data_IF_345070915346
#
_entry.id   IF_345070915346
#
_cell.length_a   1.000
_cell.length_b   1.000
_cell.length_c   1.000
_cell.angle_alpha   90.00
_cell.angle_beta   90.00
_cell.angle_gamma   90.00
#
_symmetry.space_group_name_H-M   'P 1'
#
loop_
_entity.id
_entity.type
_entity.pdbx_description
1 polymer ?
#
# COMPACT_ATOMS: atom_id res chain seq x y z
N UNK A 1 -21.13 36.78 4.43
CA UNK A 1 -22.22 35.41 4.11
C UNK A 1 -21.21 34.38 4.45
N UNK A 2 -21.44 33.37 5.69
CA UNK A 2 -20.18 32.75 5.90
C UNK A 2 -20.96 31.28 5.19
N UNK A 3 -19.26 30.57 4.77
CA UNK A 3 -19.53 29.25 3.72
C UNK A 3 -19.94 28.08 5.19
N UNK A 4 -20.90 27.67 4.97
CA UNK A 4 -20.85 26.18 5.77
C UNK A 4 -19.90 24.95 5.04
N UNK A 5 -19.14 24.66 5.80
CA UNK A 5 -18.71 23.49 5.45
C UNK A 5 -19.52 22.57 5.43
N UNK A 6 -19.49 21.32 4.93
CA UNK A 6 -20.89 20.06 4.96
C UNK A 6 -19.37 19.47 6.48
N UNK A 7 -20.41 19.63 6.92
CA UNK A 7 -20.75 18.37 8.67
C UNK A 7 -21.08 17.12 7.88
N UNK A 8 -20.06 16.47 7.77
CA UNK A 8 -20.20 14.83 7.42
C UNK A 8 -21.55 14.67 8.76
N UNK A 9 -22.26 14.70 8.78
CA UNK A 9 -23.92 14.04 9.32
C UNK A 9 -23.34 12.56 8.68
N UNK A 10 -23.06 11.72 9.40
CA UNK A 10 -23.81 10.78 9.74
C UNK A 10 -25.05 10.34 9.85
N UNK A 11 -26.06 10.50 8.72
CA UNK A 11 -27.26 10.46 9.16
C UNK A 11 -27.68 9.19 9.72
N UNK A 12 -28.07 9.18 10.39
CA UNK A 12 -28.72 7.93 11.27
C UNK A 12 -29.85 7.25 10.08
N UNK A 13 -29.03 6.44 8.87
CA UNK A 13 -30.42 5.90 8.38
C UNK A 13 -31.33 4.96 9.27
N UNK A 14 -32.45 4.48 9.51
CA UNK A 14 -33.11 4.18 9.74
C UNK A 14 -33.06 2.95 10.98
N UNK A 15 -32.86 2.77 12.03
CA UNK A 15 -32.84 1.61 12.57
C UNK A 15 -33.16 0.12 12.21
N UNK A 16 -33.10 -0.82 11.12
CA UNK A 16 -32.89 -1.25 10.83
C UNK A 16 -31.93 -2.03 11.91
N UNK A 17 -32.54 -3.57 12.87
CA UNK A 17 -31.92 -4.65 13.65
C UNK A 17 -30.25 -4.59 12.70
N UNK A 18 -30.05 -5.12 11.81
CA UNK A 18 -29.04 -5.37 11.44
C UNK A 18 -27.28 -4.47 10.82
N UNK A 19 -27.34 -3.07 11.89
CA UNK A 19 -26.68 -2.91 11.63
C UNK A 19 -25.86 -2.17 12.95
N UNK A 20 -26.56 -3.34 14.72
CA UNK A 20 -25.84 -2.68 15.12
C UNK A 20 -24.46 -3.84 15.24
N UNK A 21 -23.17 -3.11 13.99
CA UNK A 21 -21.76 -3.71 14.42
C UNK A 21 -21.29 -3.86 15.52
N UNK A 22 -20.88 -4.72 16.39
CA UNK A 22 -20.14 -4.59 17.75
C UNK A 22 -19.04 -4.03 17.44
N UNK A 23 -18.89 -3.15 18.26
CA UNK A 23 -17.79 -2.32 18.08
C UNK A 23 -16.76 -2.98 18.98
N UNK A 24 -17.12 -4.20 19.86
CA UNK A 24 -15.79 -4.48 20.55
C UNK A 24 -15.28 -5.45 19.41
N UNK A 25 -15.80 -6.42 18.32
CA UNK A 25 -15.72 -7.54 17.60
C UNK A 25 -14.10 -6.51 16.75
N UNK A 26 -14.61 -5.13 16.42
CA UNK A 26 -13.52 -3.79 15.97
C UNK A 26 -12.03 -4.15 17.16
N UNK A 27 -12.43 -3.89 17.98
CA UNK A 27 -11.52 -3.39 19.02
C UNK A 27 -10.69 -4.35 19.61
N UNK A 28 -11.01 -5.71 19.32
CA UNK A 28 -10.22 -6.97 19.63
C UNK A 28 -9.47 -7.30 18.27
N UNK A 29 -9.96 -7.59 17.02
CA UNK A 29 -9.27 -7.61 15.58
C UNK A 29 -8.55 -6.55 15.31
N UNK A 30 -8.40 -5.51 15.83
CA UNK A 30 -7.85 -4.67 15.15
C UNK A 30 -6.22 -3.73 16.16
N UNK A 31 -5.80 -5.00 17.20
CA UNK A 31 -4.89 -4.00 18.50
C UNK A 31 -3.67 -4.15 17.42
N UNK A 32 -2.63 -3.00 17.23
CA UNK A 32 -1.88 -2.68 16.28
C UNK A 32 -0.61 -4.07 16.96
N UNK A 33 -0.11 -4.84 16.16
CA UNK A 33 1.08 -5.64 16.28
C UNK A 33 2.59 -4.70 17.19
N UNK A 34 2.90 -3.66 16.87
CA UNK A 34 4.19 -3.37 16.99
C UNK A 34 4.69 -3.62 18.41
N UNK A 35 3.80 -3.82 19.30
CA UNK A 35 4.63 -3.46 20.54
C UNK A 35 4.92 -5.21 21.01
N UNK A 36 4.62 -6.12 20.39
CA UNK A 36 4.78 -7.57 20.77
C UNK A 36 5.56 -7.72 19.35
N UNK A 37 5.90 -7.46 18.54
CA UNK A 37 6.70 -7.56 16.93
C UNK A 37 8.36 -8.18 17.60
N UNK A 38 8.66 -9.10 17.34
CA UNK A 38 10.21 -9.60 17.71
C UNK A 38 10.90 -9.15 16.50
N UNK A 39 10.64 -9.00 15.31
CA UNK A 39 11.21 -8.29 13.70
C UNK A 39 10.98 -6.60 13.90
N UNK A 40 10.23 -5.71 14.65
CA UNK A 40 10.35 -4.25 14.17
C UNK A 40 11.63 -3.61 15.03
N UNK A 41 12.56 -2.91 14.93
CA UNK A 41 13.59 -2.54 15.84
C UNK A 41 12.96 -1.16 16.48
N UNK A 42 13.83 -1.60 17.36
CA UNK A 42 13.68 -0.56 19.02
C UNK A 42 13.18 0.71 18.74
N UNK A 43 13.95 1.58 17.60
CA UNK A 43 13.94 3.44 17.46
C UNK A 43 12.14 3.22 16.76
N UNK A 44 11.67 2.27 16.12
CA UNK A 44 10.46 2.06 14.92
C UNK A 44 9.51 1.99 16.03
N UNK A 45 9.54 1.27 16.90
CA UNK A 45 8.44 0.83 18.48
C UNK A 45 8.32 2.10 18.84
N UNK A 46 9.78 3.16 19.49
CA UNK A 46 9.92 4.04 20.09
C UNK A 46 8.76 5.45 19.39
N UNK A 47 9.31 5.53 17.84
CA UNK A 47 8.78 6.43 17.09
C UNK A 47 7.22 6.05 17.04
N UNK A 48 6.31 4.78 16.76
CA UNK A 48 4.92 4.59 17.23
C UNK A 48 4.58 4.92 18.61
N UNK A 49 5.34 4.48 19.53
CA UNK A 49 4.87 5.54 21.05
C UNK A 49 4.56 7.11 20.62
N UNK A 50 6.03 7.51 20.81
CA UNK A 50 6.19 8.88 20.69
C UNK A 50 5.02 9.75 19.39
N UNK A 51 4.71 9.47 18.14
CA UNK A 51 3.30 9.76 17.52
C UNK A 51 2.13 9.84 18.10
N UNK A 52 1.81 8.25 19.00
CA UNK A 52 0.86 8.45 19.71
C UNK A 52 0.65 9.36 20.56
N UNK A 53 1.58 9.45 21.33
CA UNK A 53 1.57 10.31 22.38
C UNK A 53 1.59 11.76 22.05
N UNK A 54 2.43 12.43 20.65
CA UNK A 54 2.43 13.72 20.58
C UNK A 54 1.04 13.94 19.87
N UNK A 55 -0.03 12.90 19.59
CA UNK A 55 -1.17 13.07 18.39
C UNK A 55 -2.35 13.30 19.57
N UNK A 56 -2.02 12.80 20.79
CA UNK A 56 -2.96 12.66 22.03
C UNK A 56 -2.45 14.05 22.75
N UNK A 57 -2.04 14.83 22.98
CA UNK A 57 -0.95 16.31 22.99
C UNK A 57 -1.82 16.92 22.57
N UNK A 58 -1.42 16.75 21.23
CA UNK A 58 -2.32 17.75 19.80
C UNK A 58 -3.74 18.38 20.25
N UNK A 59 -4.67 17.11 20.58
CA UNK A 59 -5.79 17.16 20.33
C UNK A 59 -6.37 17.37 21.61
N UNK A 60 -5.27 17.60 23.08
CA UNK A 60 -6.16 18.02 24.13
C UNK A 60 -6.12 19.46 24.21
N UNK A 61 -5.36 20.06 23.55
CA UNK A 61 -5.18 21.93 23.36
C UNK A 61 -4.65 22.30 22.41
N UNK A 62 -5.36 23.82 22.27
CA UNK A 62 -5.21 24.65 21.07
C UNK A 62 -3.43 24.79 20.58
N UNK A 63 -2.39 25.01 21.62
CA UNK A 63 -1.18 25.41 21.16
C UNK A 63 -0.27 24.48 21.28
N UNK A 64 -0.76 22.95 21.04
CA UNK A 64 0.92 22.06 20.82
C UNK A 64 0.57 21.40 20.00
N UNK A 65 -0.08 21.64 18.79
CA UNK A 65 0.38 21.60 17.45
C UNK A 65 1.63 22.21 16.75
N UNK A 66 1.83 23.43 17.58
CA UNK A 66 3.43 24.29 17.14
C UNK A 66 4.34 23.70 17.60
N UNK A 67 4.21 22.53 18.77
CA UNK A 67 5.16 21.66 19.49
C UNK A 67 6.07 21.05 18.13
N UNK A 68 5.65 20.45 17.55
CA UNK A 68 5.83 19.78 16.39
C UNK A 68 6.29 19.74 15.13
N UNK A 69 6.65 19.17 14.06
CA UNK A 69 7.06 19.10 12.91
C UNK A 69 6.11 17.66 12.04
N UNK A 70 6.13 17.94 10.99
CA UNK A 70 4.63 17.52 10.24
C UNK A 70 5.73 16.68 9.11
N UNK A 71 5.51 15.67 8.92
CA UNK A 71 5.99 14.97 7.48
C UNK A 71 4.29 14.32 6.79
N UNK A 72 4.07 15.14 5.99
CA UNK A 72 2.95 14.53 4.72
C UNK A 72 3.29 13.61 3.61
N UNK A 73 2.55 12.88 3.42
CA UNK A 73 3.24 12.03 2.49
C UNK A 73 1.98 12.03 1.63
N UNK A 74 1.76 12.97 -0.04
CA UNK A 74 0.60 13.39 -0.46
C UNK A 74 0.32 13.00 -1.92
N UNK A 75 -0.72 12.74 -2.28
CA UNK A 75 -1.31 12.05 -3.65
C UNK A 75 -2.60 13.25 -3.53
N UNK A 76 -3.09 14.39 -3.95
CA UNK A 76 -3.91 15.55 -4.12
C UNK A 76 -4.49 15.32 -5.47
N UNK A 77 -5.79 16.24 -5.73
CA UNK A 77 -6.19 16.20 -6.28
C UNK A 77 -5.64 17.21 -7.75
N UNK A 78 -4.54 18.30 -7.04
CA UNK A 78 -3.73 19.30 -8.10
C UNK A 78 -2.42 18.93 -8.04
N UNK A 79 -2.47 17.34 -7.60
CA UNK A 79 -1.26 16.92 -8.28
C UNK A 79 -1.43 16.02 -9.58
N UNK A 80 -0.45 16.48 -10.60
CA UNK A 80 -0.69 15.77 -12.19
C UNK A 80 -1.03 14.57 -12.37
N UNK A 81 -0.21 13.76 -11.21
CA UNK A 81 -0.08 12.44 -11.36
C UNK A 81 0.27 11.80 -9.72
N UNK A 82 -0.16 10.69 -9.59
CA UNK A 82 -0.38 9.89 -8.28
C UNK A 82 0.19 8.53 -9.11
N UNK A 83 1.16 7.50 -8.51
CA UNK A 83 1.59 6.21 -8.42
C UNK A 83 0.32 5.65 -8.37
N UNK A 84 0.25 4.08 -8.55
CA UNK A 84 -0.63 3.05 -8.30
C UNK A 84 -0.80 2.83 -6.55
N UNK A 85 -1.87 2.58 -5.74
CA UNK A 85 -1.87 2.05 -4.63
C UNK A 85 -0.59 1.64 -4.20
N UNK A 86 0.11 0.48 -4.46
CA UNK A 86 1.41 -0.26 -4.59
C UNK A 86 2.47 1.08 -4.47
N UNK A 87 2.54 1.42 -5.40
CA UNK A 87 3.29 2.84 -5.54
C UNK A 87 3.31 4.06 -4.33
N UNK A 88 2.39 4.33 -3.86
CA UNK A 88 2.23 5.08 -2.73
C UNK A 88 2.31 4.26 -1.47
N UNK A 89 1.65 3.34 -1.04
CA UNK A 89 1.93 2.46 0.18
C UNK A 89 3.22 1.75 0.65
N UNK A 90 3.55 1.54 -0.31
CA UNK A 90 4.80 0.58 -0.21
C UNK A 90 5.98 1.16 -0.02
N UNK A 91 6.02 2.67 0.40
CA UNK A 91 7.17 3.15 0.64
C UNK A 91 6.87 3.46 2.16
N UNK A 92 6.42 2.67 3.29
CA UNK A 92 5.60 2.92 4.52
C UNK A 92 7.00 2.71 5.15
N UNK A 93 7.72 1.73 5.71
CA UNK A 93 8.42 1.54 5.92
C UNK A 93 10.03 2.65 5.87
N UNK A 94 10.14 2.94 4.85
CA UNK A 94 10.75 3.93 4.67
C UNK A 94 10.41 5.46 5.15
N UNK A 95 9.19 5.47 5.12
CA UNK A 95 8.63 6.46 5.19
C UNK A 95 8.27 6.93 6.96
N UNK A 96 8.46 5.98 7.77
CA UNK A 96 8.09 6.12 8.92
C UNK A 96 10.26 6.26 9.60
N UNK A 97 10.46 5.76 9.18
CA UNK A 97 11.99 5.83 9.22
C UNK A 97 12.59 7.54 8.63
N UNK A 98 12.41 7.92 7.48
CA UNK A 98 12.63 9.26 7.02
C UNK A 98 12.02 10.48 8.50
N UNK A 99 10.40 10.00 8.66
CA UNK A 99 10.14 10.75 9.22
C UNK A 99 10.81 10.86 11.02
N UNK A 100 11.17 9.61 11.23
CA UNK A 100 11.81 9.47 12.85
C UNK A 100 13.07 10.39 12.20
N UNK A 101 14.15 10.07 12.02
CA UNK A 101 15.30 11.04 11.37
C UNK A 101 15.06 12.40 11.13
N UNK A 102 13.79 12.88 10.48
CA UNK A 102 13.91 14.41 11.04
C UNK A 102 12.88 14.67 12.17
N UNK A 103 12.89 14.07 12.94
CA UNK A 103 11.26 14.31 14.04
C UNK A 103 10.56 15.01 13.93
N UNK A 104 9.48 14.12 12.95
CA UNK A 104 8.54 14.65 12.31
C UNK A 104 7.13 13.51 13.08
N UNK A 105 6.18 14.43 12.95
CA UNK A 105 5.21 13.01 12.82
C UNK A 105 4.45 13.23 11.21
N UNK A 106 4.56 11.58 10.94
CA UNK A 106 4.18 11.37 10.00
C UNK A 106 2.83 11.30 9.30
N UNK A 107 2.29 12.01 8.43
CA UNK A 107 0.68 11.18 8.46
C UNK A 107 0.69 11.19 6.43
N UNK A 108 -0.48 11.04 6.44
CA UNK A 108 -0.90 10.72 4.39
C UNK A 108 -1.91 11.21 4.04
N UNK A 109 -1.80 12.13 3.26
CA UNK A 109 -3.06 13.52 2.53
C UNK A 109 -3.30 12.54 1.27
N UNK A 110 -4.50 11.69 1.15
CA UNK A 110 -4.53 11.14 -0.07
C UNK A 110 -6.34 11.37 -0.20
N UNK A 111 -6.06 11.95 -1.94
CA UNK A 111 -7.42 12.84 -2.22
C UNK A 111 -7.87 11.98 -3.86
N UNK A 112 -6.82 11.54 -4.53
CA UNK A 112 -7.23 9.98 -5.23
C UNK A 112 -7.44 9.33 -5.66
N UNK A 113 -8.01 8.27 -5.97
CA UNK A 113 -9.84 8.40 -6.16
C UNK A 113 -10.44 9.30 -5.44
N UNK A 114 -10.18 8.63 -4.27
CA UNK A 114 -10.99 9.44 -3.14
C UNK A 114 -10.17 9.12 -1.47
N UNK A 115 -10.56 9.72 -0.90
CA UNK A 115 -10.01 9.75 0.35
C UNK A 115 -9.31 7.90 0.97
N UNK A 116 -7.89 8.38 1.08
CA UNK A 116 -7.36 6.84 1.79
C UNK A 116 -7.99 6.24 2.86
N UNK A 117 -9.14 7.12 3.81
CA UNK A 117 -9.64 6.49 5.07
C UNK A 117 -11.38 6.30 4.80
N UNK A 118 -11.45 5.83 2.66
CA UNK A 118 -12.39 5.44 2.67
C UNK A 118 -12.04 3.80 2.42
N UNK A 119 -10.95 3.22 2.68
CA UNK A 119 -10.29 1.80 2.21
C UNK A 119 -9.56 1.61 3.63
N UNK A 120 -8.92 2.01 3.95
CA UNK A 120 -7.63 2.15 5.46
C UNK A 120 -8.29 3.13 6.36
N UNK A 121 -7.83 2.52 7.60
CA UNK A 121 -7.74 3.04 9.43
C UNK A 121 -7.00 2.83 9.98
N UNK A 122 -6.57 3.64 10.63
CA UNK A 122 -5.37 2.83 11.73
C UNK A 122 -6.25 1.70 12.38
N UNK A 123 -5.25 1.31 13.38
CA UNK A 123 -6.03 0.58 14.11
C UNK A 123 -5.89 0.54 15.73
N UNK A 124 -6.14 0.00 16.45
CA UNK A 124 -6.61 0.09 17.43
C UNK A 124 -4.77 0.05 18.28
N UNK A 125 -4.80 1.26 19.69
CA UNK A 125 -3.13 1.69 19.47
C UNK A 125 -1.96 1.91 18.27
N UNK A 126 -2.75 1.53 17.17
CA UNK A 126 -1.65 1.87 16.39
C UNK A 126 -1.10 3.28 16.17
N UNK A 127 0.02 3.54 14.89
CA UNK A 127 0.09 4.43 14.49
C UNK A 127 -1.14 5.42 13.73
N UNK A 128 -1.65 6.25 14.30
CA UNK A 128 -2.74 7.27 13.41
C UNK A 128 -2.28 7.98 12.40
N UNK A 129 -2.31 8.16 11.15
CA UNK A 129 -1.64 8.19 10.43
C UNK A 129 -2.57 9.45 9.38
N UNK A 130 -3.69 9.84 9.45
CA UNK A 130 -4.40 10.94 9.80
C UNK A 130 -4.33 11.77 9.76
N UNK A 131 -4.49 12.95 8.97
CA UNK A 131 -4.31 14.38 9.63
C UNK A 131 -5.06 14.98 10.65
N UNK A 132 -4.75 15.60 11.74
CA UNK A 132 -5.23 15.75 13.07
C UNK A 132 -6.24 16.92 12.40
N UNK A 133 -7.69 16.84 12.63
CA UNK A 133 -8.62 17.37 12.63
C UNK A 133 -8.79 18.73 13.39
N UNK A 134 -7.29 19.08 14.11
CA UNK A 134 -7.70 20.53 14.88
C UNK A 134 -7.53 22.01 13.94
N UNK A 135 -8.48 22.72 14.37
CA UNK A 135 -8.81 23.94 13.31
C UNK A 135 -7.62 24.64 13.19
N UNK A 136 -6.11 24.60 13.55
CA UNK A 136 -5.28 25.35 13.27
C UNK A 136 -4.98 24.60 12.06
N UNK A 137 -4.29 23.24 12.41
CA UNK A 137 -4.10 22.33 11.15
C UNK A 137 -4.54 21.91 9.96
N UNK A 138 -6.27 22.44 9.98
CA UNK A 138 -6.80 22.22 8.90
C UNK A 138 -7.02 23.76 8.09
N UNK A 139 -6.41 24.57 8.07
CA UNK A 139 -6.65 26.09 8.08
C UNK A 139 -5.02 26.30 7.05
N UNK A 140 -4.42 25.02 7.41
CA UNK A 140 -2.91 24.67 6.65
C UNK A 140 -2.67 24.00 6.09
N UNK A 141 -4.15 23.43 4.55
CA UNK A 141 -3.74 22.39 4.03
C UNK A 141 -3.10 22.90 2.75
N UNK A 142 -3.36 24.19 2.70
CA UNK A 142 -3.25 24.94 1.35
C UNK A 142 -1.82 25.05 1.29
N UNK A 143 -0.92 24.24 2.59
CA UNK A 143 0.96 24.37 2.67
C UNK A 143 1.09 23.25 2.02
N UNK A 144 0.18 21.80 1.63
CA UNK A 144 0.43 20.79 0.95
C UNK A 144 0.85 21.43 -0.84
N UNK A 145 0.26 22.26 -1.08
CA UNK A 145 0.21 22.22 -2.78
C UNK A 145 1.45 22.23 -2.96
N UNK A 146 1.85 23.57 -1.70
CA UNK A 146 2.84 25.15 -2.46
C UNK A 146 4.33 24.71 -1.83
N UNK A 147 4.44 23.29 -0.80
CA UNK A 147 5.32 22.73 -0.61
C UNK A 147 6.49 22.19 -1.33
N UNK A 148 8.34 21.95 -0.95
CA UNK A 148 9.09 21.70 -1.74
C UNK A 148 9.02 20.36 -1.74
N UNK A 149 8.78 19.70 -2.96
CA UNK A 149 8.07 18.29 -3.33
C UNK A 149 9.95 17.65 -3.41
N UNK A 150 9.80 16.85 -2.26
CA UNK A 150 11.20 15.46 -2.58
C UNK A 150 11.13 14.85 -3.21
N UNK A 151 11.12 14.86 -4.61
CA UNK A 151 11.20 14.19 -5.63
C UNK A 151 12.08 13.40 -5.78
N UNK A 152 12.34 11.69 -5.77
CA UNK A 152 13.09 10.76 -5.91
C UNK A 152 14.35 10.86 -4.79
N UNK A 153 15.29 9.29 -5.01
CA UNK A 153 16.43 9.31 -3.56
C UNK A 153 17.64 10.14 -3.85
N UNK A 154 17.43 10.86 -4.93
CA UNK A 154 18.37 11.95 -4.77
C UNK A 154 18.39 12.88 -3.46
N UNK A 155 16.81 13.58 -3.88
CA UNK A 155 16.75 14.74 -2.82
C UNK A 155 16.86 14.49 -1.46
N UNK A 156 16.26 12.50 -1.23
CA UNK A 156 15.85 12.38 0.57
C UNK A 156 17.74 12.41 1.11
N UNK A 157 18.75 12.17 0.63
CA UNK A 157 19.86 11.58 1.12
C UNK A 157 20.23 13.29 1.69
N UNK A 158 19.78 14.59 0.69
CA UNK A 158 20.07 16.25 1.26
C UNK A 158 19.05 16.24 2.72
N UNK A 159 18.45 15.94 2.85
CA UNK A 159 17.50 16.41 3.71
C UNK A 159 17.89 15.02 4.97
N UNK A 160 18.71 14.04 4.43
CA UNK A 160 19.19 13.57 5.70
C UNK A 160 20.67 13.95 6.29
N UNK A 161 20.99 14.86 5.39
CA UNK A 161 22.81 15.27 5.59
C UNK A 161 23.72 14.12 5.04
N UNK A 162 23.44 13.61 4.46
CA UNK A 162 23.95 12.53 3.85
C UNK A 162 25.29 12.87 2.62
N UNK A 163 24.64 13.67 1.65
CA UNK A 163 24.69 14.56 0.69
C UNK A 163 25.75 15.81 0.67
N UNK A 164 27.07 15.76 1.01
CA UNK A 164 27.43 17.46 0.99
C UNK A 164 27.09 18.22 -0.56
N UNK A 165 26.41 19.43 -0.41
CA UNK A 165 26.64 20.13 -1.41
C UNK A 165 27.91 20.08 -2.56
N UNK A 166 28.35 19.98 -2.34
CA UNK A 166 29.81 19.56 -2.34
C UNK A 166 30.13 18.22 -3.67
N UNK A 167 29.57 17.81 -3.33
CA UNK A 167 29.40 16.25 -3.64
C UNK A 167 28.66 16.36 -5.05
N UNK A 168 27.46 16.80 -5.33
CA UNK A 168 26.75 17.00 -6.88
C UNK A 168 27.12 18.64 -7.27
N UNK A 169 27.99 18.47 -8.05
CA UNK A 169 28.86 19.41 -8.86
C UNK A 169 28.15 19.80 -10.33
N UNK A 170 26.88 19.09 -10.47
CA UNK A 170 26.12 19.54 -11.53
C UNK A 170 24.68 19.24 -11.50
N UNK A 171 24.29 19.75 -10.01
CA UNK A 171 23.28 20.13 -9.03
C UNK A 171 23.25 21.87 -9.48
N UNK A 172 22.75 22.40 -10.57
CA UNK A 172 22.32 23.31 -10.75
C UNK A 172 22.41 24.48 -10.05
N UNK A 173 23.33 25.73 -9.83
CA UNK A 173 22.90 26.50 -9.10
C UNK A 173 21.59 26.98 -8.85
N UNK A 174 20.62 26.71 -9.31
CA UNK A 174 19.06 26.80 -9.40
C UNK A 174 19.01 26.33 -8.17
N UNK A 175 19.18 25.36 -7.45
CA UNK A 175 18.42 24.53 -6.51
C UNK A 175 19.17 25.42 -5.84
N UNK A 176 20.60 25.65 -4.92
CA UNK A 176 21.03 26.16 -4.27
C UNK A 176 19.69 27.75 -3.95
N UNK A 177 19.85 28.52 -5.11
CA UNK A 177 19.63 29.95 -5.33
C UNK A 177 18.15 29.63 -5.01
N UNK A 178 17.50 28.87 -4.68
CA UNK A 178 15.97 28.66 -4.52
C UNK A 178 15.93 28.54 -3.36
N UNK A 179 16.44 27.93 -2.98
CA UNK A 179 17.25 27.75 -0.84
C UNK A 179 17.28 29.05 -0.45
N UNK A 180 18.45 29.75 -0.58
CA UNK A 180 18.60 30.97 0.04
C UNK A 180 17.54 32.05 -0.36
N UNK A 181 16.79 32.29 -1.67
CA UNK A 181 15.43 33.19 -1.70
C UNK A 181 14.25 33.39 -0.29
N UNK A 182 14.55 32.85 0.27
CA UNK A 182 13.30 32.15 0.64
C UNK A 182 13.12 31.92 2.49
N UNK A 183 14.46 32.55 3.17
CA UNK A 183 14.32 32.58 4.22
C UNK A 183 12.75 32.59 5.24
N UNK A 184 11.92 33.03 5.17
CA UNK A 184 10.05 33.23 5.38
C UNK A 184 9.45 32.23 4.82
N UNK A 185 9.54 31.69 3.66
CA UNK A 185 9.32 30.19 3.39
C UNK A 185 9.93 29.24 4.08
N UNK A 186 11.38 28.98 4.41
CA UNK A 186 12.00 27.90 4.68
C UNK A 186 11.02 27.82 6.19
N UNK A 187 11.21 29.08 6.99
CA UNK A 187 10.54 29.22 8.24
C UNK A 187 9.08 28.38 8.60
N UNK A 188 8.35 28.60 7.55
CA UNK A 188 6.76 28.08 7.27
C UNK A 188 6.92 26.13 6.84
N UNK A 189 8.04 25.96 5.90
CA UNK A 189 8.78 24.88 5.36
C UNK A 189 9.22 24.19 6.56
N UNK A 190 9.80 24.60 7.54
CA UNK A 190 10.22 24.25 8.90
C UNK A 190 9.13 23.63 9.59
N UNK A 191 8.02 23.85 9.28
CA UNK A 191 7.07 22.77 10.55
C UNK A 191 6.25 21.80 9.53
N UNK A 192 5.39 22.23 8.49
CA UNK A 192 5.06 21.45 7.76
C UNK A 192 6.11 20.76 6.33
N UNK A 193 6.21 19.73 6.25
CA UNK A 193 6.57 18.88 5.18
C UNK A 193 5.83 18.37 3.88
N UNK A 194 5.67 18.14 3.09
CA UNK A 194 4.91 17.63 2.07
C UNK A 194 6.11 17.07 1.17
N UNK A 195 5.79 15.34 0.88
CA UNK A 195 6.50 14.37 -0.16
C UNK A 195 5.47 13.99 -0.82
N UNK A 196 5.84 13.70 -2.14
CA UNK A 196 5.37 13.21 -3.35
C UNK A 196 6.36 11.62 -3.48
N UNK A 197 6.10 10.93 -2.83
CA UNK A 197 7.18 9.65 -2.83
C UNK A 197 6.58 9.01 -4.14
N UNK A 198 7.34 8.74 -4.87
CA UNK A 198 7.26 7.34 -6.47
C UNK A 198 8.69 6.50 -6.46
N UNK A 199 8.76 5.58 -6.08
CA UNK A 199 10.11 5.07 -6.25
C UNK A 199 10.07 3.78 -7.13
N UNK A 200 10.58 3.36 -7.86
CA UNK A 200 10.38 2.25 -8.17
C UNK A 200 10.71 0.64 -7.50
N UNK A 201 11.91 1.44 -6.48
CA UNK A 201 11.80 0.21 -5.02
C UNK A 201 11.35 0.05 -4.37
N UNK A 202 10.04 1.46 -4.43
CA UNK A 202 9.32 1.92 -3.17
C UNK A 202 10.20 2.13 -1.60
N UNK A 203 11.67 2.59 -1.75
CA UNK A 203 11.83 2.96 -0.54
C UNK A 203 13.07 1.65 0.36
N UNK A 204 12.54 0.80 -0.35
CA UNK A 204 13.47 -0.41 0.31
C UNK A 204 14.85 -0.41 -0.13
N UNK A 205 15.99 0.16 -0.96
CA UNK A 205 17.03 0.47 -1.05
C UNK A 205 17.19 1.53 -0.05
N UNK A 206 16.60 2.30 0.23
CA UNK A 206 17.19 3.56 1.57
C UNK A 206 17.20 3.26 2.13
N UNK A 207 15.55 2.54 2.83
CA UNK A 207 15.43 1.66 3.95
C UNK A 207 16.59 0.78 4.26
N UNK A 208 17.02 -0.13 3.59
CA UNK A 208 18.08 -1.02 3.69
C UNK A 208 19.51 -1.11 4.06
N UNK A 209 19.57 0.28 3.66
CA UNK A 209 20.87 1.18 3.49
C UNK A 209 21.14 1.87 4.57
N UNK A 210 20.09 2.49 5.10
CA UNK A 210 20.07 3.64 6.11
C UNK A 210 19.36 3.26 7.73
N UNK A 211 19.25 1.67 7.77
CA UNK A 211 19.23 1.04 9.03
C UNK A 211 20.46 1.17 9.79
N UNK A 212 19.91 1.37 11.04
CA UNK A 212 21.03 1.61 12.16
C UNK A 212 22.09 0.35 12.17
N UNK A 213 21.36 -0.86 11.92
CA UNK A 213 22.75 -1.54 12.44
C UNK A 213 22.14 -2.83 10.44
N UNK A 214 23.16 -3.31 9.98
CA UNK A 214 22.10 -3.55 8.75
C UNK A 214 22.99 -5.41 9.20
N UNK A 215 23.29 -5.46 10.20
CA UNK A 215 23.56 -7.06 10.89
C UNK A 215 22.01 -7.94 11.54
N UNK A 216 21.73 -6.62 12.45
CA UNK A 216 21.30 -6.83 13.32
C UNK A 216 19.26 -6.67 13.09
N UNK A 217 19.30 -5.23 12.55
CA UNK A 217 17.97 -4.99 12.39
C UNK A 217 17.36 -5.71 10.95
N UNK A 218 16.26 -6.10 11.25
CA UNK A 218 15.41 -6.61 9.84
C UNK A 218 15.61 -5.97 8.52
N UNK A 219 15.81 -6.35 7.57
CA UNK A 219 14.83 -5.64 5.88
C UNK A 219 13.73 -5.22 6.58
N UNK A 220 13.78 -4.27 4.76
CA UNK A 220 12.74 -3.91 4.21
C UNK A 220 11.42 -4.89 4.00
N UNK A 221 11.78 -6.09 3.35
CA UNK A 221 11.13 -7.22 3.53
C UNK A 221 10.56 -7.53 4.73
N UNK A 222 11.64 -7.66 5.55
CA UNK A 222 11.16 -8.54 6.61
C UNK A 222 10.16 -7.74 7.89
N UNK A 223 10.20 -6.41 7.78
CA UNK A 223 9.11 -5.11 8.59
C UNK A 223 7.94 -5.32 7.72
N UNK A 224 7.96 -5.39 6.78
CA UNK A 224 6.97 -4.26 6.01
C UNK A 224 5.62 -4.95 6.61
N UNK A 225 4.92 -6.33 6.34
CA UNK A 225 3.95 -7.00 7.51
C UNK A 225 3.57 -6.18 8.37
N UNK A 226 4.68 -6.23 9.69
CA UNK A 226 4.49 -5.79 11.18
C UNK A 226 4.08 -4.43 11.15
N UNK A 227 5.06 -3.62 10.24
CA UNK A 227 4.62 -1.90 10.06
C UNK A 227 3.35 -2.44 9.25
N UNK A 228 3.22 -2.46 8.57
CA UNK A 228 1.77 -2.37 7.91
C UNK A 228 0.29 -2.66 8.62
N UNK A 229 0.40 -3.66 9.49
CA UNK A 229 -0.49 -3.82 10.43
C UNK A 229 -0.47 -3.22 11.75
N UNK A 230 0.80 -1.78 11.72
CA UNK A 230 0.26 -1.20 12.64
C UNK A 230 0.17 0.09 12.82
N UNK A 231 -0.27 0.50 11.06
CA UNK A 231 -0.83 1.53 10.56
C UNK A 231 -2.04 1.66 9.85
N UNK A 232 -2.12 0.55 9.33
CA UNK A 232 -3.61 -0.06 8.28
C UNK A 232 -4.36 -1.51 8.86
N UNK A 233 -5.30 -0.80 8.86
CA UNK A 233 -6.54 -1.70 8.88
C UNK A 233 -7.58 -1.71 7.82
N UNK A 234 -8.18 -2.53 6.98
CA UNK A 234 -9.31 -2.30 6.41
C UNK A 234 -10.26 -1.29 6.68
N UNK A 235 -10.75 -0.47 6.45
CA UNK A 235 -12.48 0.25 7.03
C UNK A 235 -13.32 -1.05 6.97
N UNK A 236 -14.34 -0.56 7.63
CA UNK A 236 -15.49 -1.76 7.48
C UNK A 236 -16.57 -2.14 6.41
N UNK A 237 -16.69 -1.87 5.44
CA UNK A 237 -17.00 -1.98 4.49
C UNK A 237 -16.18 -2.86 3.50
N UNK A 238 -14.98 -2.75 3.12
CA UNK A 238 -14.02 -3.57 3.19
C UNK A 238 -13.78 -4.89 3.63
N UNK A 239 -13.56 -4.50 4.95
CA UNK A 239 -13.14 -5.84 5.30
C UNK A 239 -14.50 -6.97 5.88
N UNK A 240 -15.99 -6.80 5.62
CA UNK A 240 -17.15 -7.24 5.25
C UNK A 240 -16.69 -7.83 4.16
N UNK A 241 -16.05 -7.23 2.55
CA UNK A 241 -15.95 -7.45 1.52
C UNK A 241 -15.11 -8.95 1.34
N UNK A 242 -14.13 -8.58 2.26
CA UNK A 242 -12.62 -9.19 2.90
C UNK A 242 -13.83 -10.85 3.15
N UNK A 243 -14.40 -10.80 4.29
CA UNK A 243 -14.64 -11.77 4.75
C UNK A 243 -16.07 -12.62 4.21
N UNK A 244 -16.71 -11.72 3.33
CA UNK A 244 -17.79 -12.55 2.50
C UNK A 244 -16.94 -13.26 1.41
N UNK A 245 -15.77 -12.56 0.55
CA UNK A 245 -15.42 -13.12 -0.27
C UNK A 245 -14.38 -14.54 0.14
N UNK A 246 -13.59 -14.61 1.01
CA UNK A 246 -13.30 -15.81 1.74
C UNK A 246 -14.25 -16.53 2.22
N UNK A 247 -15.32 -16.35 2.83
CA UNK A 247 -16.29 -17.27 3.02
C UNK A 247 -17.28 -17.59 1.49
N UNK A 248 -17.38 -16.75 0.72
CA UNK A 248 -18.18 -17.56 -0.69
C UNK A 248 -17.03 -18.63 -1.39
N UNK A 249 -16.46 -17.84 -1.30
CA UNK A 249 -14.89 -19.18 -2.30
C UNK A 249 -14.08 -19.87 -0.98
N UNK A 250 -15.00 -20.55 0.15
CA UNK A 250 -14.60 -21.33 0.83
C UNK A 250 -12.84 -21.36 1.13
N UNK A 251 -12.36 -20.07 0.76
CA UNK A 251 -10.90 -20.14 1.41
C UNK A 251 -10.50 -19.52 2.93
N UNK A 252 -9.88 -20.11 3.68
CA UNK A 252 -8.84 -20.32 4.62
C UNK A 252 -7.67 -19.61 4.56
N UNK A 253 -7.26 -19.01 5.72
CA UNK A 253 -6.07 -18.40 5.38
C UNK A 253 -4.97 -19.46 5.36
N UNK A 254 -3.78 -19.17 4.48
CA UNK A 254 -2.65 -20.18 4.57
C UNK A 254 -3.16 -21.82 4.10
N UNK A 255 -4.06 -21.82 3.99
CA UNK A 255 -4.78 -23.24 2.82
C UNK A 255 -4.89 -23.24 1.52
N UNK A 256 -4.64 -22.31 0.92
CA UNK A 256 -4.29 -21.85 -0.74
C UNK A 256 -3.84 -20.80 -1.02
N UNK A 257 -3.36 -21.24 -2.80
CA UNK A 257 -2.24 -20.63 -3.08
C UNK A 257 -3.15 -19.52 -4.21
N UNK A 258 -1.79 -18.27 -4.25
CA UNK A 258 -3.02 -17.46 -5.19
C UNK A 258 -1.79 -16.45 -6.19
N UNK A 259 -2.72 -16.74 -7.34
CA UNK A 259 -1.98 -16.14 -8.47
C UNK A 259 -2.40 -14.66 -8.84
N UNK A 260 -1.76 -14.09 -9.16
CA UNK A 260 -2.13 -12.56 -9.29
C UNK A 260 -1.63 -11.86 -10.82
N UNK A 261 -2.36 -11.51 -11.69
CA UNK A 261 -1.94 -11.40 -13.03
C UNK A 261 -2.38 -10.16 -13.39
N UNK A 262 -1.44 -9.78 -14.16
CA UNK A 262 -1.62 -7.84 -14.29
C UNK A 262 -1.56 -7.61 -15.97
N UNK A 263 -2.45 -7.82 -16.41
CA UNK A 263 -2.84 -7.86 -17.74
C UNK A 263 -3.32 -6.19 -18.21
N UNK A 264 -3.68 -4.99 -17.53
CA UNK A 264 -3.50 -3.93 -18.20
C UNK A 264 -2.53 -2.57 -17.93
N UNK A 265 -1.64 -3.65 -18.14
CA UNK A 265 -0.32 -2.57 -17.95
C UNK A 265 0.47 -1.32 -19.36
N UNK A 266 0.19 -0.49 -19.19
CA UNK A 266 0.28 0.85 -20.15
C UNK A 266 -0.10 0.91 -21.75
N UNK A 267 -0.50 -0.87 -22.03
CA UNK A 267 -1.39 -0.83 -23.66
C UNK A 267 -2.04 -2.26 -23.00
N UNK A 268 -3.42 -2.30 -23.83
CA UNK A 268 -3.98 -3.76 -23.13
C UNK A 268 -2.95 -4.90 -24.64
N UNK A 269 -2.64 -5.78 -23.20
CA UNK A 269 -2.50 -6.60 -23.97
C UNK A 269 -3.26 -7.15 -25.32
N UNK A 270 -2.70 -7.26 -26.08
CA UNK A 270 -3.42 -9.14 -27.16
C UNK A 270 -3.94 -10.29 -26.54
N UNK A 271 -4.88 -10.76 -26.78
CA UNK A 271 -5.19 -12.22 -25.97
C UNK A 271 -4.15 -13.01 -26.16
N UNK A 272 -3.17 -13.08 -27.52
CA UNK A 272 -1.85 -13.93 -26.81
C UNK A 272 -1.08 -14.01 -25.93
N UNK A 273 -0.89 -12.66 -25.84
CA UNK A 273 -0.13 -12.14 -24.53
C UNK A 273 -0.92 -12.73 -23.26
N UNK A 274 -2.16 -12.29 -23.27
CA UNK A 274 -3.07 -12.90 -22.13
C UNK A 274 -2.81 -13.97 -21.67
N UNK A 275 -3.02 -14.83 -22.74
CA UNK A 275 -3.34 -16.43 -22.78
C UNK A 275 -1.83 -16.66 -22.31
N UNK A 276 -0.91 -16.65 -22.52
CA UNK A 276 1.07 -16.77 -22.34
C UNK A 276 0.99 -16.49 -21.00
N UNK A 277 0.78 -15.05 -20.34
CA UNK A 277 0.87 -14.85 -19.01
C UNK A 277 0.13 -15.29 -18.06
N UNK A 278 -1.03 -15.82 -18.45
CA UNK A 278 -2.09 -16.55 -17.57
C UNK A 278 -1.96 -17.97 -17.49
N UNK A 279 -1.04 -18.84 -18.61
CA UNK A 279 -0.64 -20.09 -18.25
C UNK A 279 0.82 -20.12 -17.70
N UNK A 280 1.28 -19.43 -18.25
CA UNK A 280 3.05 -19.23 -17.27
C UNK A 280 2.79 -18.97 -16.18
N UNK A 281 1.25 -18.33 -15.12
CA UNK A 281 1.32 -18.01 -14.02
C UNK A 281 1.50 -19.22 -13.44
N UNK A 282 0.05 -20.18 -14.45
CA UNK A 282 -0.33 -21.42 -13.51
C UNK A 282 0.60 -22.23 -13.42
N UNK A 283 1.77 -22.55 -14.82
CA UNK A 283 2.88 -23.24 -14.77
C UNK A 283 3.57 -22.92 -13.92
N UNK A 284 3.63 -22.14 -13.42
CA UNK A 284 5.08 -21.84 -11.57
C UNK A 284 4.03 -22.29 -11.14
N UNK A 285 2.60 -21.62 -10.57
CA UNK A 285 2.16 -22.82 -9.23
C UNK A 285 2.51 -24.05 -9.25
N UNK A 286 2.17 -25.02 -10.41
CA UNK A 286 2.43 -26.15 -10.50
C UNK A 286 3.66 -26.75 -10.15
N UNK A 287 4.32 -25.86 -10.52
CA UNK A 287 6.16 -25.82 -10.31
C UNK A 287 6.92 -25.70 -8.70
N UNK A 288 5.95 -24.91 -7.75
CA UNK A 288 5.70 -24.84 -6.70
C UNK A 288 5.25 -26.33 -5.96
N UNK A 289 4.24 -26.60 -5.98
CA UNK A 289 3.14 -27.54 -5.49
C UNK A 289 4.31 -29.24 -5.69
N UNK A 290 4.63 -29.39 -7.08
CA UNK A 290 6.01 -30.24 -7.38
C UNK A 290 7.15 -30.31 -6.71
N UNK A 291 7.90 -29.30 -5.83
CA UNK A 291 8.75 -29.22 -5.28
C UNK A 291 8.37 -29.18 -3.88
N UNK A 292 7.46 -28.88 -3.64
CA UNK A 292 6.95 -29.10 -2.12
C UNK A 292 6.88 -30.25 -1.93
N UNK A 293 7.46 -31.16 -0.79
CA UNK A 293 7.45 -31.91 -0.32
C UNK A 293 5.62 -32.64 -0.22
N UNK A 294 4.85 -31.71 -0.37
CA UNK A 294 3.53 -32.26 -0.51
C UNK A 294 2.78 -32.13 -1.68
N UNK A 295 3.02 -33.13 -2.56
CA UNK A 295 2.22 -33.31 -3.97
C UNK A 295 0.73 -33.05 -4.25
N UNK A 296 0.68 -32.16 -4.92
CA UNK A 296 -0.32 -31.26 -5.58
C UNK A 296 -1.82 -32.28 -5.00
N UNK A 297 -2.58 -32.24 -3.95
CA UNK A 297 -3.50 -32.88 -3.91
C UNK A 297 -4.26 -32.27 -4.63
N UNK A 298 -5.41 -33.23 -5.71
CA UNK A 298 -6.79 -32.73 -6.65
C UNK A 298 -6.91 -31.62 -5.70
N UNK A 299 -7.70 -31.47 -4.69
CA UNK A 299 -8.29 -30.64 -4.06
C UNK A 299 -7.61 -29.12 -3.17
N UNK A 300 -6.35 -29.11 -3.94
CA UNK A 300 -5.19 -27.60 -3.43
C UNK A 300 -6.65 -26.81 -4.44
N UNK A 301 -6.95 -25.48 -3.55
CA UNK A 301 -7.33 -24.20 -3.86
C UNK A 301 -6.25 -23.36 -4.14
N UNK A 302 -6.82 -22.97 -5.65
CA UNK A 302 -5.87 -22.02 -6.08
C UNK A 302 -6.68 -20.24 -6.40
N UNK A 303 -6.57 -19.50 -5.66
CA UNK A 303 -7.54 -18.56 -5.55
C UNK A 303 -6.83 -17.07 -7.03
N UNK A 304 -7.07 -17.15 -7.95
CA UNK A 304 -6.52 -16.17 -9.34
C UNK A 304 -7.48 -14.50 -8.80
N UNK A 305 -6.79 -13.67 -8.91
CA UNK A 305 -6.90 -11.97 -9.05
C UNK A 305 -6.29 -11.59 -9.95
N UNK A 306 -6.90 -10.90 -11.25
CA UNK A 306 -6.46 -10.01 -12.17
C UNK A 306 -7.10 -8.76 -12.24
N UNK A 307 -6.15 -7.96 -12.97
CA UNK A 307 -6.96 -6.49 -13.52
C UNK A 307 -7.35 -6.66 -14.63
N UNK A 308 -7.69 -7.45 -15.33
CA UNK A 308 -8.80 -8.22 -16.51
C UNK A 308 -8.97 -9.29 -16.46
N UNK A 309 -10.58 -9.10 -16.72
CA UNK A 309 -11.35 -10.48 -16.81
C UNK A 309 -11.07 -11.53 -17.78
N UNK A 310 -10.51 -11.26 -19.35
CA UNK A 310 -10.17 -12.57 -19.69
C UNK A 310 -8.55 -12.84 -19.15
N UNK A 311 -7.78 -12.61 -18.56
CA UNK A 311 -6.54 -13.40 -17.86
C UNK A 311 -7.05 -14.04 -16.76
N UNK A 312 -8.05 -13.68 -15.80
CA UNK A 312 -8.62 -14.55 -14.66
C UNK A 312 -9.39 -15.84 -15.66
N UNK A 313 -9.90 -15.72 -16.25
CA UNK A 313 -10.70 -16.84 -17.18
C UNK A 313 -9.73 -17.55 -17.94
N UNK A 314 -8.46 -16.84 -18.46
CA UNK A 314 -7.68 -17.43 -19.08
C UNK A 314 -6.62 -18.55 -18.67
N UNK A 315 -6.70 -18.16 -17.09
CA UNK A 315 -5.85 -18.77 -15.95
C UNK A 315 -6.58 -19.78 -15.37
N UNK A 316 -7.70 -19.60 -15.21
CA UNK A 316 -8.80 -20.29 -14.46
C UNK A 316 -9.09 -21.94 -15.58
N UNK A 317 -9.40 -21.44 -17.08
CA UNK A 317 -9.18 -22.41 -18.18
C UNK A 317 -7.72 -23.19 -17.96
N UNK A 318 -6.76 -22.82 -18.14
CA UNK A 318 -5.50 -23.49 -18.11
C UNK A 318 -5.79 -24.09 -17.12
N UNK A 319 -6.22 -23.53 -16.12
CA UNK A 319 -5.32 -24.13 -14.48
C UNK A 319 -6.44 -26.11 -14.47
N UNK A 320 -7.80 -25.92 -15.09
CA UNK A 320 -8.55 -26.93 -15.24
C UNK A 320 -8.19 -27.65 -16.17
N UNK A 321 -7.61 -27.26 -16.89
CA UNK A 321 -6.94 -28.23 -18.05
C UNK A 321 -5.53 -29.14 -17.78
N UNK A 322 -4.83 -28.60 -16.67
CA UNK A 322 -3.80 -29.32 -15.97
C UNK A 322 -4.22 -30.02 -14.79
N UNK A 323 -5.56 -30.36 -14.69
CA UNK A 323 -6.43 -30.74 -13.45
C UNK A 323 -5.99 -30.07 -11.83
N UNK A 324 -6.06 -29.47 -12.37
CA UNK A 324 -6.25 -27.55 -10.78
C UNK A 324 -8.01 -27.92 -10.93
N UNK A 325 -8.66 -28.92 -9.96
CA UNK A 325 -9.90 -28.55 -9.45
C UNK A 325 -10.66 -27.64 -9.23
N UNK A 326 -9.82 -27.39 -7.97
CA UNK A 326 -10.35 -26.01 -6.95
C UNK A 326 -9.74 -24.67 -7.22
N UNK A 327 -9.95 -24.27 -8.66
CA UNK A 327 -9.54 -22.85 -8.83
C UNK A 327 -10.68 -22.07 -8.82
N UNK A 328 -10.46 -20.79 -8.07
CA UNK A 328 -11.67 -19.78 -7.94
C UNK A 328 -10.97 -18.35 -8.15
N UNK A 329 -11.54 -17.69 -8.78
CA UNK A 329 -11.72 -16.18 -9.21
C UNK A 329 -12.67 -14.96 -9.03
N UNK A 330 -12.48 -14.20 -8.24
CA UNK A 330 -13.45 -12.76 -8.05
C UNK A 330 -14.88 -12.87 -9.27
N UNK A 331 -14.40 -13.10 -10.41
CA UNK A 331 -15.33 -12.83 -11.17
C UNK A 331 -16.75 -12.50 -11.33
N UNK A 332 -17.15 -11.26 -11.11
CA UNK A 332 -18.41 -11.37 -10.68
C UNK A 332 -18.94 -11.28 -12.17
N UNK A 333 -19.28 -12.71 -12.11
CA UNK A 333 -20.14 -13.16 -13.54
C UNK A 333 -21.34 -12.76 -13.97
N UNK A 334 -21.54 -11.30 -12.84
CA UNK A 334 -23.38 -10.85 -13.53
C UNK A 334 -23.43 -9.56 -13.92
N UNK A 335 -21.42 -8.79 -14.02
CA UNK A 335 -21.97 -7.08 -14.21
C UNK A 335 -20.79 -7.35 -15.71
N UNK A 336 -20.10 -8.29 -16.20
CA UNK A 336 -19.43 -7.95 -17.49
C UNK A 336 -18.23 -6.85 -17.19
N UNK A 337 -18.12 -6.28 -15.65
CA UNK A 337 -17.33 -5.01 -15.52
C UNK A 337 -16.02 -5.20 -14.74
N UNK A 338 -14.97 -5.04 -15.41
CA UNK A 338 -13.99 -5.35 -14.68
C UNK A 338 -13.38 -4.64 -13.60
N UNK A 339 -13.07 -4.78 -12.76
CA UNK A 339 -12.50 -4.34 -11.38
C UNK A 339 -11.79 -3.28 -11.91
N UNK A 340 -12.01 -2.04 -10.56
CA UNK A 340 -11.64 -0.94 -10.92
C UNK A 340 -10.37 -0.93 -9.75
N UNK A 341 -9.03 -1.37 -10.26
CA UNK A 341 -7.98 -1.33 -9.76
C UNK A 341 -6.95 0.35 -9.55
N UNK A 342 -6.61 0.42 -8.59
CA UNK A 342 -6.03 1.80 -8.17
C UNK A 342 -4.75 1.92 -9.10
N UNK A 343 -4.37 0.69 -9.23
CA UNK A 343 -3.00 0.10 -10.03
C UNK A 343 -3.04 0.26 -11.78
N UNK A 344 -4.33 0.57 -12.30
CA UNK A 344 -5.06 0.89 -13.72
C UNK A 344 -4.08 1.36 -14.17
N UNK A 345 -2.55 1.76 -13.88
CA UNK A 345 -1.48 2.62 -14.65
C UNK A 345 -1.49 3.58 -14.90
N UNK A 346 -1.04 4.21 -14.82
CA UNK A 346 -0.51 6.25 -14.79
C UNK A 346 -1.42 6.41 -15.88
N UNK A 347 -1.73 5.83 -17.14
CA UNK A 347 -2.44 6.40 -18.06
C UNK A 347 -3.90 6.19 -17.76
N UNK A 348 -4.97 5.68 -16.95
CA UNK A 348 -6.09 5.61 -16.21
C UNK A 348 -6.19 6.97 -15.75
N UNK A 349 -5.19 7.27 -14.42
CA UNK A 349 -5.29 8.24 -13.86
C UNK A 349 -4.87 9.91 -14.93
N UNK A 350 -3.72 9.39 -15.64
CA UNK A 350 -2.98 11.01 -16.68
C UNK A 350 -3.66 11.15 -18.06
N UNK A 351 -4.64 10.21 -18.95
CA UNK A 351 -4.79 10.18 -20.28
C UNK A 351 -6.90 10.83 -19.68
N UNK A 352 -7.47 10.82 -18.72
CA UNK A 352 -8.34 11.87 -18.43
C UNK A 352 -8.63 12.60 -17.09
N UNK A 353 -8.06 13.49 -17.00
CA UNK A 353 -8.41 14.44 -15.91
C UNK A 353 -9.79 14.29 -15.46
N UNK A 354 -9.99 13.98 -14.12
CA UNK A 354 -11.38 14.00 -13.84
C UNK A 354 -12.39 12.34 -14.19
N UNK A 355 -11.78 11.94 -14.83
CA UNK A 355 -12.48 10.53 -14.50
C UNK A 355 -12.37 9.24 -13.69
N UNK A 356 -11.20 9.53 -12.86
CA UNK A 356 -11.67 9.03 -11.11
C UNK A 356 -12.14 9.46 -10.33
N UNK A 357 -12.35 10.83 -10.60
CA UNK A 357 -13.72 11.52 -9.97
C UNK A 357 -15.60 11.47 -9.82
N UNK A 358 -15.52 10.36 -11.07
CA UNK A 358 -16.57 9.61 -11.71
C UNK A 358 -17.38 8.57 -11.21
N UNK A 359 -16.55 8.03 -10.38
CA UNK A 359 -16.72 6.48 -10.01
C UNK A 359 -17.22 6.66 -8.04
N UNK A 360 -17.55 5.99 -7.57
CA UNK A 360 -17.81 6.30 -5.95
C UNK A 360 -16.69 5.61 -5.72
N UNK A 361 -16.36 5.69 -4.22
CA UNK A 361 -15.16 4.99 -3.28
C UNK A 361 -15.48 3.66 -3.80
N UNK A 362 -16.78 3.17 -3.33
CA UNK A 362 -16.88 1.45 -3.28
C UNK A 362 -16.34 0.97 -4.11
N UNK A 363 -16.63 1.38 -5.53
CA UNK A 363 -16.20 0.78 -6.98
C UNK A 363 -14.38 0.40 -6.98
N UNK A 364 -13.79 0.89 -6.46
CA UNK A 364 -12.36 0.90 -5.73
C UNK A 364 -11.84 -0.46 -4.84
N UNK A 365 -13.00 -0.82 -4.34
CA UNK A 365 -12.52 -2.28 -3.04
C UNK A 365 -11.57 -2.86 -3.09
N UNK A 366 -12.13 -3.19 -4.34
CA UNK A 366 -11.58 -4.48 -5.09
C UNK A 366 -10.10 -5.00 -4.82
N UNK A 367 -9.80 -3.14 -4.85
CA UNK A 367 -8.05 -2.96 -5.03
C UNK A 367 -7.69 -3.59 -3.65
N UNK A 368 -7.84 -3.43 -2.64
CA UNK A 368 -7.93 -3.74 -1.27
C UNK A 368 -8.51 -5.05 -0.90
N UNK A 369 -9.84 -5.43 -1.36
CA UNK A 369 -10.16 -6.73 -1.34
C UNK A 369 -9.50 -7.73 -1.81
N UNK A 370 -8.97 -7.58 -2.65
CA UNK A 370 -7.48 -8.54 -3.63
C UNK A 370 -6.21 -8.43 -2.83
N UNK A 371 -5.70 -7.50 -2.32
CA UNK A 371 -4.77 -7.34 -1.72
C UNK A 371 -4.77 -7.82 -0.51
N UNK A 372 -5.41 -8.15 0.54
CA UNK A 372 -5.65 -8.73 1.37
C UNK A 372 -6.51 -9.99 1.38
N UNK A 373 -6.87 -10.58 0.43
CA UNK A 373 -7.01 -11.96 0.00
C UNK A 373 -5.91 -12.05 -0.52
N UNK A 374 -5.37 -11.71 -1.42
CA UNK A 374 -4.00 -12.42 -1.53
C UNK A 374 -2.50 -12.65 -0.81
N UNK A 375 -2.86 -11.89 0.09
CA UNK A 375 -1.56 -11.82 1.25
C UNK A 375 -2.22 -13.16 2.38
N UNK A 376 -3.23 -13.06 2.60
CA UNK A 376 -3.68 -14.74 3.45
C UNK A 376 -3.20 -15.49 2.42
N UNK A 377 -2.96 -15.97 1.53
CA UNK A 377 -2.43 -17.22 0.26
C UNK A 377 -1.04 -17.84 0.91
N UNK A 378 -1.51 -19.01 1.18
CA UNK A 378 0.23 -19.74 1.54
C UNK A 378 1.68 -19.19 0.60
N UNK A 379 1.39 -19.33 -0.69
CA UNK A 379 2.17 -18.75 -1.65
C UNK A 379 1.80 -17.96 -3.09
N UNK A 380 2.11 -17.17 -3.42
CA UNK A 380 1.90 -15.99 -4.61
C UNK A 380 2.71 -16.08 -5.62
N UNK A 381 2.12 -16.46 -6.86
CA UNK A 381 2.36 -16.34 -8.17
C UNK A 381 2.21 -15.00 -8.33
N UNK A 382 3.10 -14.16 -8.47
CA UNK A 382 2.30 -12.20 -9.56
C UNK A 382 3.78 -12.34 -10.78
N UNK A 383 3.24 -11.38 -12.00
CA UNK A 383 4.09 -11.02 -12.71
C UNK A 383 4.27 -9.36 -12.60
N UNK A 384 4.13 -9.07 -13.90
CA UNK A 384 4.33 -7.25 -14.21
C UNK A 384 3.41 -6.70 -12.64
N UNK A 385 4.22 -5.82 -12.90
CA UNK A 385 3.24 -4.65 -11.89
C UNK A 385 4.03 -4.92 -9.70
N UNK A 386 3.51 -4.22 -9.32
CA UNK A 386 4.59 -4.41 -8.07
C UNK A 386 3.10 -4.24 -7.00
N UNK A 387 1.77 -4.81 -7.53
CA UNK A 387 0.34 -5.67 -6.55
C UNK A 387 0.43 -6.70 -6.07
N UNK A 388 0.84 -8.07 -6.83
CA UNK A 388 1.15 -8.99 -6.23
C UNK A 388 2.43 -9.01 -5.42
N UNK A 389 3.18 -8.49 -5.46
CA UNK A 389 4.22 -8.42 -4.61
C UNK A 389 4.23 -7.13 -3.61
N UNK A 390 3.31 -6.78 -3.59
CA UNK A 390 2.76 -5.96 -2.23
C UNK A 390 1.94 -6.89 -1.58
N UNK A 391 1.19 -7.92 -2.25
CA UNK A 391 0.46 -9.10 -1.10
C UNK A 391 1.64 -9.64 -0.80
N UNK A 392 2.39 -10.12 -1.28
CA UNK A 392 3.84 -11.21 -1.02
C UNK A 392 4.41 -10.58 0.37
N UNK A 393 4.08 -8.95 0.10
CA UNK A 393 4.91 -8.20 1.32
C UNK A 393 4.44 -8.30 2.95
N UNK A 394 2.77 -8.52 2.47
CA UNK A 394 1.93 -8.43 3.41
C UNK A 394 1.71 -9.92 3.82
N UNK A 395 2.13 -10.88 3.08
CA UNK A 395 2.29 -12.12 3.60
C UNK A 395 2.49 -13.00 5.07
N UNK A 396 1.93 -14.42 5.28
CA UNK A 396 2.64 -14.74 6.82
C UNK A 396 4.06 -15.53 6.52
N UNK A 397 4.13 -15.76 5.12
CA UNK A 397 5.98 -16.40 4.26
C UNK A 397 5.96 -15.46 3.33
N UNK A 398 6.81 -14.47 3.50
CA UNK A 398 7.30 -13.46 2.44
C UNK A 398 8.14 -14.32 1.36
N UNK A 399 8.54 -15.77 1.62
CA UNK A 399 9.63 -15.78 0.92
C UNK A 399 8.82 -17.33 -0.57
N UNK A 400 7.83 -17.32 0.47
CA UNK A 400 6.56 -18.38 -0.61
C UNK A 400 6.12 -17.43 -1.51
N UNK A 401 7.09 -17.16 -2.95
CA UNK A 401 6.47 -16.68 -4.01
C UNK A 401 7.22 -17.08 -5.14
N UNK A 402 6.31 -16.57 -6.39
CA UNK A 402 7.09 -16.62 -7.93
C UNK A 402 6.63 -15.54 -8.33
N UNK A 403 7.98 -14.94 -9.30
CA UNK A 403 8.40 -13.99 -10.29
C UNK A 403 7.97 -14.64 -11.53
N UNK A 404 7.06 -14.75 -12.03
CA UNK A 404 7.07 -14.30 -13.77
C UNK A 404 7.01 -13.99 -14.68
N UNK A 405 8.19 -12.49 -14.52
CA UNK A 405 8.42 -11.46 -14.82
C UNK A 405 9.85 -11.85 -16.17
N UNK A 406 10.39 -13.28 -15.22
CA UNK A 406 11.82 -13.69 -16.37
C UNK A 406 10.97 -14.18 -17.64
N UNK A 407 11.12 -13.67 -18.94
CA UNK A 407 10.98 -13.81 -20.37
C UNK A 407 11.27 -15.21 -21.12
N UNK A 408 12.09 -15.69 -19.95
CA UNK A 408 12.65 -17.36 -20.12
C UNK A 408 11.74 -18.52 -19.92
N UNK A 409 10.36 -17.99 -19.53
CA UNK A 409 9.98 -19.11 -18.92
C UNK A 409 10.00 -19.90 -17.73
N UNK A 410 11.49 -19.34 -17.11
CA UNK A 410 11.98 -19.92 -16.25
C UNK A 410 11.18 -19.08 -14.95
N UNK A 411 10.08 -20.16 -13.98
CA UNK A 411 9.87 -19.49 -12.61
C UNK A 411 11.24 -19.37 -11.71
N UNK A 412 11.15 -17.99 -11.13
CA UNK A 412 12.52 -17.60 -10.09
C UNK A 412 11.71 -18.25 -8.92
N UNK A 413 12.41 -18.82 -8.07
CA UNK A 413 12.89 -18.80 -6.83
C UNK A 413 13.26 -17.62 -6.61
N UNK A 414 13.11 -16.58 -5.57
CA UNK A 414 13.92 -16.48 -4.83
C UNK A 414 15.29 -17.37 -4.62
N UNK A 415 16.48 -17.10 -4.61
CA UNK A 415 17.52 -17.67 -4.39
C UNK A 415 17.75 -17.69 -2.92
N UNK A 416 17.56 -18.62 -2.05
CA UNK A 416 17.88 -18.74 -0.93
C UNK A 416 16.97 -19.76 -0.08
N UNK A 417 16.56 -20.65 0.16
CA UNK A 417 16.37 -21.89 0.59
C UNK A 417 16.88 -23.05 0.93
N UNK A 418 18.03 -22.98 -0.28
CA UNK A 418 18.83 -24.44 -0.24
C UNK A 418 20.16 -24.90 1.03
N UNK A 419 20.52 -23.72 1.68
CA UNK A 419 21.28 -23.91 2.39
C UNK A 419 20.86 -23.14 3.96
N UNK A 420 19.87 -23.13 4.40
CA UNK A 420 19.75 -22.71 5.63
C UNK A 420 19.06 -23.98 6.60
#
# INVERSE_FOLDING_TARGET
TILNQPKIVLSSAGDTPANKFDQSILETRFVAPWRTSKILPKWMKEYFQWHHDARRKIMSGDSHWKDYDYLVVRCLNSDPKCGGGADRLKSLPFMIFFAHQMKRLLFYKWERPTPLEEFLMPPVDGLDWRWPPHPALLKREDLFENGPDIMGGSNVNYYLGYDSPDDHPNANNDLAVRIRRSESRQEQLRRIASIKYQSHNHGRLQYDVLRYNNETEASYEQVFRDVWYSVFVPTPPVQSQIDSRMKELDLKANEYHAIHIRSQYIHQFDGSKIQFDSANSVRCLHQILEKTDTPLQPNTTVFVSSDGLEAARAAVDFAHERGLHRVVTETQVETDEAPLHLDRGTSFLARAPGQYTRHDAHKYYDTFVDLYVLSQAKCIVFGLGNYGRWANLLSEDINCFFDVRVRNSKCKWPADKATM
#
